data_IF_251886210184
#
_entry.id   IF_251886210184
#
_cell.length_a   1.000
_cell.length_b   1.000
_cell.length_c   1.000
_cell.angle_alpha   90.00
_cell.angle_beta   90.00
_cell.angle_gamma   90.00
#
_symmetry.space_group_name_H-M   'P 1'
#
loop_
_entity.id
_entity.type
_entity.pdbx_description
1 polymer ?
#
# COMPACT_ATOMS: atom_id res chain seq x y z
N UNK A 1 -55.43 2.51 58.34
CA UNK A 1 -55.16 3.56 58.49
C UNK A 1 -53.80 3.35 59.46
N UNK A 2 -52.33 3.77 58.79
CA UNK A 2 -51.12 3.82 59.50
C UNK A 2 -51.40 4.92 60.90
N UNK A 3 -50.64 4.30 61.81
CA UNK A 3 -50.34 5.28 62.86
C UNK A 3 -49.38 6.59 62.56
N UNK A 4 -49.85 7.30 63.08
CA UNK A 4 -48.96 8.95 63.57
C UNK A 4 -47.33 8.56 63.45
N UNK A 5 -47.06 7.60 64.15
CA UNK A 5 -45.56 6.59 64.49
C UNK A 5 -44.95 6.12 63.34
N UNK A 6 -45.82 5.13 63.03
CA UNK A 6 -45.63 4.67 61.71
C UNK A 6 -45.62 5.48 60.32
N UNK A 7 -45.77 6.16 59.97
CA UNK A 7 -45.52 7.58 58.92
C UNK A 7 -44.46 7.84 59.06
N UNK A 8 -43.93 8.68 60.50
CA UNK A 8 -42.82 9.37 60.75
C UNK A 8 -41.93 8.88 60.06
N UNK A 9 -41.63 7.28 60.57
CA UNK A 9 -40.56 5.75 60.36
C UNK A 9 -40.90 5.98 58.94
N UNK A 10 -41.92 5.88 58.55
CA UNK A 10 -41.53 5.83 56.76
C UNK A 10 -41.15 7.04 55.92
N UNK A 11 -41.69 8.26 56.45
CA UNK A 11 -41.04 9.26 56.12
C UNK A 11 -39.13 9.58 56.31
N UNK A 12 -38.70 9.20 57.28
CA UNK A 12 -37.93 9.14 58.07
C UNK A 12 -36.57 7.96 56.71
N UNK A 13 -37.08 7.20 56.90
CA UNK A 13 -36.43 5.72 55.95
C UNK A 13 -36.75 6.72 54.05
N UNK A 14 -37.91 6.77 54.10
CA UNK A 14 -37.97 7.57 52.34
C UNK A 14 -36.68 8.72 52.41
N UNK A 15 -36.52 9.84 53.48
CA UNK A 15 -35.61 10.37 53.29
C UNK A 15 -34.10 9.78 53.46
N UNK A 16 -34.27 9.34 54.03
CA UNK A 16 -32.28 8.21 54.38
C UNK A 16 -32.39 7.86 52.87
N UNK A 17 -33.33 6.86 52.40
CA UNK A 17 -32.98 6.71 51.02
C UNK A 17 -32.66 7.29 49.92
N UNK A 18 -33.39 8.71 49.67
CA UNK A 18 -33.35 9.68 49.10
C UNK A 18 -31.30 10.46 49.23
N UNK A 19 -31.46 10.52 50.43
CA UNK A 19 -30.24 11.39 50.28
C UNK A 19 -29.15 10.26 50.50
N UNK A 20 -29.09 8.58 50.58
CA UNK A 20 -27.77 7.59 50.14
C UNK A 20 -27.73 7.59 48.38
N UNK A 21 -28.47 8.23 47.46
CA UNK A 21 -28.49 8.16 46.27
C UNK A 21 -27.29 9.35 45.74
N UNK A 22 -26.29 8.65 45.45
CA UNK A 22 -25.15 9.39 45.20
C UNK A 22 -24.59 10.16 44.04
N UNK A 23 -24.05 10.54 43.41
CA UNK A 23 -24.00 11.35 42.32
C UNK A 23 -24.07 10.24 41.20
N UNK A 24 -24.69 9.82 40.57
CA UNK A 24 -24.68 9.06 39.08
C UNK A 24 -23.60 9.84 38.19
N UNK A 25 -22.72 9.78 38.05
CA UNK A 25 -21.70 10.76 37.29
C UNK A 25 -22.26 10.18 35.74
N UNK A 26 -22.54 10.83 35.23
CA UNK A 26 -22.67 10.34 33.49
C UNK A 26 -20.88 10.12 33.09
N UNK A 27 -20.38 8.92 33.12
CA UNK A 27 -19.01 8.82 32.44
C UNK A 27 -18.64 9.31 31.05
N UNK A 28 -18.71 10.47 30.65
CA UNK A 28 -18.17 11.01 29.82
C UNK A 28 -16.75 11.06 29.72
N UNK A 29 -15.89 10.44 29.11
CA UNK A 29 -14.39 10.41 28.73
C UNK A 29 -13.28 9.39 30.09
N UNK A 30 -13.81 8.28 30.14
CA UNK A 30 -12.68 7.23 30.77
C UNK A 30 -11.42 7.45 30.04
N UNK A 31 -10.51 6.58 30.81
CA UNK A 31 -8.88 6.38 29.84
C UNK A 31 -9.02 6.57 28.49
N UNK A 32 -10.17 5.84 27.85
CA UNK A 32 -10.50 5.79 26.23
C UNK A 32 -10.69 6.71 25.67
N UNK A 33 -9.81 7.51 24.92
CA UNK A 33 -9.83 8.47 23.85
C UNK A 33 -10.82 8.44 23.05
N UNK A 34 -11.97 8.98 22.81
CA UNK A 34 -13.15 8.45 22.52
C UNK A 34 -13.37 10.03 20.76
N UNK A 35 -11.98 10.18 20.89
CA UNK A 35 -12.24 11.13 19.62
C UNK A 35 -12.76 10.60 17.93
N UNK A 36 -13.93 10.79 17.48
CA UNK A 36 -14.14 10.56 16.09
C UNK A 36 -13.26 10.86 15.13
N UNK A 37 -13.00 9.89 14.29
CA UNK A 37 -12.46 9.78 12.97
C UNK A 37 -13.04 9.13 11.90
N UNK A 38 -12.56 9.51 10.58
CA UNK A 38 -12.66 8.57 9.34
C UNK A 38 -11.82 8.49 8.90
N UNK A 39 -11.40 7.10 8.21
CA UNK A 39 -10.41 6.58 7.07
C UNK A 39 -11.14 6.86 5.82
N UNK A 40 -10.71 8.25 5.01
CA UNK A 40 -11.35 7.91 3.57
C UNK A 40 -10.73 7.11 2.63
N UNK A 41 -11.21 6.67 1.64
CA UNK A 41 -10.07 5.71 0.83
C UNK A 41 -9.30 6.74 -0.13
N UNK A 42 -8.89 7.82 -0.09
CA UNK A 42 -7.91 8.78 -0.58
C UNK A 42 -8.53 9.56 -1.30
N UNK A 43 -7.75 9.98 -2.59
CA UNK A 43 -8.33 11.07 -3.05
C UNK A 43 -7.18 12.37 -4.07
N UNK A 44 -7.68 13.24 -4.83
CA UNK A 44 -6.97 14.24 -5.70
C UNK A 44 -7.17 15.21 -4.89
N UNK A 45 -5.81 15.94 -4.50
CA UNK A 45 -5.69 16.99 -4.57
C UNK A 45 -4.78 18.27 -5.22
N UNK A 46 -4.66 19.21 -5.01
CA UNK A 46 -4.02 19.57 -5.86
C UNK A 46 -3.54 21.30 -5.15
N UNK A 47 -2.66 21.89 -5.75
CA UNK A 47 -1.62 22.72 -5.23
C UNK A 47 -0.85 23.31 -5.96
N UNK A 48 -0.99 24.64 -6.61
CA UNK A 48 -0.38 25.59 -7.62
C UNK A 48 -0.37 24.69 -8.95
N UNK A 49 0.26 24.58 -9.48
CA UNK A 49 0.72 23.60 -10.98
C UNK A 49 1.09 21.84 -10.80
N UNK A 50 0.75 21.81 -9.51
CA UNK A 50 1.02 20.26 -8.80
C UNK A 50 -0.69 19.62 -8.40
N UNK A 51 -0.55 18.25 -8.90
CA UNK A 51 -1.85 17.64 -8.42
C UNK A 51 -0.99 16.27 -7.76
N UNK A 52 -1.47 15.72 -6.81
CA UNK A 52 -1.38 14.76 -5.81
C UNK A 52 -2.48 13.64 -5.55
N UNK A 53 -2.47 12.24 -6.44
CA UNK A 53 -3.49 11.48 -5.74
C UNK A 53 -3.36 10.52 -4.69
N UNK A 54 -3.92 10.25 -4.24
CA UNK A 54 -3.82 9.02 -2.90
C UNK A 54 -4.88 8.19 -2.82
N UNK A 55 -4.37 7.03 -2.35
CA UNK A 55 -5.39 6.27 -2.23
C UNK A 55 -4.86 5.04 -0.81
N UNK A 56 -6.46 5.16 -0.46
CA UNK A 56 -5.82 3.86 0.90
C UNK A 56 -5.99 2.73 0.53
N UNK A 57 -5.32 1.62 1.14
CA UNK A 57 -5.11 0.24 0.43
C UNK A 57 -4.52 -0.55 1.32
N UNK A 58 -4.81 -1.86 1.25
CA UNK A 58 -4.06 -2.93 2.20
C UNK A 58 -2.33 -2.92 1.71
N UNK A 59 -1.76 -3.50 2.99
CA UNK A 59 -0.29 -3.50 2.69
C UNK A 59 0.08 -4.41 2.15
N UNK A 60 -0.95 -5.62 1.77
CA UNK A 60 -0.64 -7.38 1.45
C UNK A 60 -0.22 -6.81 0.11
N UNK A 61 0.82 -6.31 -0.11
CA UNK A 61 1.92 -6.18 -1.57
C UNK A 61 2.54 -7.55 -1.74
N UNK A 62 2.75 -7.58 -3.15
CA UNK A 62 3.86 -8.87 -3.51
C UNK A 62 3.04 -9.47 -5.15
N UNK A 63 4.23 -10.01 -5.60
CA UNK A 63 3.57 -10.99 -6.62
C UNK A 63 3.51 -12.12 -6.30
N UNK A 64 2.19 -12.93 -6.35
CA UNK A 64 1.84 -13.91 -6.10
C UNK A 64 1.93 -14.67 -7.66
N UNK A 65 2.85 -16.01 -7.99
CA UNK A 65 3.18 -16.57 -8.86
C UNK A 65 2.31 -18.13 -9.25
N UNK A 66 1.97 -18.62 -10.29
CA UNK A 66 1.01 -19.61 -10.47
C UNK A 66 1.51 -20.23 -11.66
N UNK A 67 2.12 -20.93 -12.23
CA UNK A 67 1.99 -21.31 -13.77
C UNK A 67 2.48 -20.36 -14.73
N UNK A 68 1.84 -19.99 -15.55
CA UNK A 68 2.54 -18.96 -16.81
C UNK A 68 2.05 -17.62 -16.03
N UNK A 69 1.35 -17.69 -15.08
CA UNK A 69 0.48 -16.32 -14.34
C UNK A 69 0.91 -15.74 -13.48
N UNK A 70 1.27 -14.43 -13.48
CA UNK A 70 1.43 -13.16 -12.23
C UNK A 70 0.65 -12.99 -11.78
N UNK A 71 0.01 -12.36 -10.77
CA UNK A 71 -1.10 -11.47 -9.77
C UNK A 71 -0.12 -10.69 -8.87
N UNK A 72 -0.32 -9.34 -9.14
CA UNK A 72 0.28 -8.42 -8.28
C UNK A 72 -0.93 -8.19 -7.37
N UNK A 73 -0.41 -8.34 -5.95
CA UNK A 73 -1.29 -7.77 -4.86
C UNK A 73 -1.10 -6.58 -4.50
N UNK A 74 -1.85 -5.22 -4.74
CA UNK A 74 -1.59 -4.01 -4.35
C UNK A 74 -2.76 -3.07 -4.83
N UNK A 75 -2.66 -2.34 -4.24
CA UNK A 75 -4.11 -1.15 -4.31
C UNK A 75 -3.44 -0.48 -6.28
N UNK A 76 -2.03 0.13 -5.60
CA UNK A 76 -1.61 -0.03 -7.27
C UNK A 76 -1.03 -0.75 -7.73
N UNK A 77 -1.37 -1.56 -8.40
CA UNK A 77 -0.72 -2.51 -9.28
C UNK A 77 0.90 -1.79 -9.81
N UNK A 78 2.39 -1.87 -9.72
CA UNK A 78 3.37 -1.07 -10.30
C UNK A 78 2.89 -1.22 -11.78
N UNK A 79 3.54 -0.07 -12.60
CA UNK A 79 2.79 -0.19 -13.91
C UNK A 79 3.58 -1.76 -14.51
N UNK A 80 1.90 -2.38 -15.42
CA UNK A 80 2.66 -3.60 -15.75
C UNK A 80 3.92 -3.83 -16.08
N UNK A 81 5.00 -3.88 -15.49
CA UNK A 81 6.56 -4.40 -16.06
C UNK A 81 5.60 -4.54 -17.75
N UNK A 82 6.54 -3.24 -18.56
CA UNK A 82 6.04 -3.38 -20.17
C UNK A 82 7.10 -4.15 -20.43
N UNK A 83 7.03 -5.38 -20.59
CA UNK A 83 8.26 -6.36 -21.38
C UNK A 83 8.29 -6.00 -22.77
N UNK A 84 9.41 -4.83 -23.41
CA UNK A 84 9.94 -4.56 -24.34
C UNK A 84 11.30 -5.74 -24.84
N UNK A 85 11.35 -6.31 -25.77
CA UNK A 85 12.28 -6.97 -26.17
C UNK A 85 13.55 -5.82 -26.12
N UNK A 86 14.52 -6.32 -26.12
CA UNK A 86 15.52 -5.16 -25.59
C UNK A 86 15.91 -4.03 -24.71
N UNK A 87 14.44 -4.04 -23.87
CA UNK A 87 14.71 -3.39 -22.14
C UNK A 87 15.34 -4.12 -21.25
N UNK A 88 16.62 -3.90 -21.44
CA UNK A 88 17.49 -5.12 -20.45
C UNK A 88 17.37 -4.72 -19.18
N UNK A 89 17.07 -2.95 -18.86
CA UNK A 89 16.93 -2.64 -17.41
C UNK A 89 15.69 -2.32 -16.96
N UNK A 90 14.54 -2.60 -17.64
CA UNK A 90 12.97 -2.91 -17.53
C UNK A 90 12.83 -1.54 -16.85
N UNK A 91 13.06 -0.21 -17.35
CA UNK A 91 12.90 0.86 -17.17
C UNK A 91 11.66 1.01 -18.15
N UNK A 92 11.33 0.24 -19.24
CA UNK A 92 10.06 0.55 -20.10
C UNK A 92 10.10 1.30 -21.35
N UNK A 93 11.85 1.46 -21.48
CA UNK A 93 12.07 2.46 -22.39
C UNK A 93 13.45 1.43 -23.44
N UNK A 94 13.38 1.25 -24.51
CA UNK A 94 15.02 0.82 -25.10
C UNK A 94 15.47 1.84 -25.64
N UNK A 95 16.39 1.97 -24.58
CA UNK A 95 17.61 3.04 -25.21
C UNK A 95 19.05 2.78 -24.98
N UNK A 96 19.48 3.65 -24.72
CA UNK A 96 21.54 3.33 -25.00
C UNK A 96 22.21 2.77 -24.17
N UNK A 97 21.13 3.10 -22.57
CA UNK A 97 21.06 2.13 -21.39
C UNK A 97 21.24 1.34 -21.36
N UNK A 98 20.42 0.80 -22.31
CA UNK A 98 20.03 -1.15 -22.28
C UNK A 98 21.78 -1.57 -23.20
N UNK A 99 21.66 -1.06 -24.54
CA UNK A 99 22.99 -1.36 -25.11
C UNK A 99 24.21 -1.06 -24.14
N UNK A 100 24.24 -0.37 -23.27
CA UNK A 100 25.31 0.32 -21.84
C UNK A 100 25.07 -1.06 -21.57
N UNK A 101 23.84 -1.58 -20.57
CA UNK A 101 23.66 -2.92 -19.86
C UNK A 101 24.21 -4.02 -20.30
N UNK A 102 24.31 -4.33 -21.53
CA UNK A 102 24.69 -5.64 -22.18
C UNK A 102 26.33 -5.08 -22.30
N UNK A 103 26.49 -3.92 -22.78
CA UNK A 103 28.45 -4.14 -23.35
C UNK A 103 28.71 -4.33 -21.78
N UNK A 104 28.49 -3.84 -20.39
CA UNK A 104 29.37 -4.09 -19.34
C UNK A 104 29.87 -5.45 -19.28
N UNK A 105 28.85 -6.75 -19.82
CA UNK A 105 29.17 -8.21 -19.84
C UNK A 105 30.08 -8.60 -20.95
N UNK A 106 30.85 -7.89 -21.67
CA UNK A 106 31.39 -7.60 -22.69
C UNK A 106 32.75 -9.23 -22.79
N UNK A 107 31.86 -10.17 -23.99
CA UNK A 107 33.40 -11.76 -24.18
C UNK A 107 33.16 -12.08 -22.72
N UNK A 108 32.21 -11.67 -21.18
CA UNK A 108 31.33 -12.80 -20.55
C UNK A 108 31.43 -13.94 -20.83
N UNK A 109 31.65 -15.20 -20.71
CA UNK A 109 31.13 -16.41 -21.39
C UNK A 109 29.71 -16.80 -20.39
N UNK A 110 29.03 -17.45 -20.52
CA UNK A 110 27.93 -17.82 -19.51
C UNK A 110 27.53 -16.61 -18.91
N UNK A 111 27.07 -15.34 -19.71
CA UNK A 111 26.66 -14.57 -18.82
C UNK A 111 25.04 -14.73 -18.40
N UNK A 112 24.72 -14.01 -17.01
CA UNK A 112 23.30 -13.77 -16.69
C UNK A 112 22.48 -13.57 -17.67
N UNK A 113 21.44 -14.07 -17.66
CA UNK A 113 20.31 -13.41 -18.08
C UNK A 113 19.87 -11.78 -17.41
N UNK A 114 19.95 -10.66 -18.27
CA UNK A 114 19.16 -10.48 -19.79
C UNK A 114 20.96 -10.47 -20.55
N UNK A 115 21.77 -10.44 -20.22
CA UNK A 115 22.68 -10.02 -21.30
C UNK A 115 23.65 -10.85 -22.47
N UNK A 116 22.82 -12.05 -22.46
CA UNK A 116 22.96 -12.81 -23.66
C UNK A 116 21.52 -12.85 -24.44
N UNK A 117 21.75 -12.49 -25.45
CA UNK A 117 20.40 -12.12 -26.17
C UNK A 117 19.55 -13.27 -27.64
N UNK A 118 21.04 -13.63 -27.99
CA UNK A 118 20.53 -14.77 -28.83
C UNK A 118 21.01 -16.29 -28.20
N UNK A 119 21.44 -16.26 -27.30
CA UNK A 119 21.78 -17.37 -26.10
C UNK A 119 22.68 -18.11 -26.99
N UNK A 120 24.08 -17.39 -27.47
CA UNK A 120 24.93 -18.41 -27.77
C UNK A 120 26.11 -18.93 -27.37
N UNK A 121 26.08 -18.46 -25.59
CA UNK A 121 26.31 -18.49 -24.92
C UNK A 121 28.15 -17.64 -24.07
N UNK A 122 28.02 -16.02 -25.22
CA UNK A 122 28.67 -14.84 -24.76
C UNK A 122 27.95 -13.78 -25.00
N UNK A 123 28.58 -12.59 -24.68
CA UNK A 123 28.43 -11.62 -25.14
C UNK A 123 28.88 -10.76 -25.74
N UNK A 124 28.39 -10.02 -27.13
CA UNK A 124 29.05 -10.02 -28.36
C UNK A 124 28.32 -8.50 -28.79
N UNK A 125 28.54 -8.40 -30.22
CA UNK A 125 28.02 -7.57 -30.88
C UNK A 125 26.89 -8.15 -31.87
N UNK A 126 26.54 -8.99 -31.53
CA UNK A 126 24.99 -9.93 -32.01
C UNK A 126 23.95 -9.32 -30.88
N UNK A 127 24.31 -9.66 -29.32
CA UNK A 127 23.53 -9.26 -28.75
C UNK A 127 23.39 -7.59 -28.54
N UNK A 128 24.19 -7.17 -29.02
CA UNK A 128 24.41 -5.17 -28.99
C UNK A 128 23.52 -5.18 -30.09
N UNK A 129 23.26 -5.63 -31.29
CA UNK A 129 22.40 -5.52 -32.35
C UNK A 129 21.13 -5.96 -32.25
N UNK A 130 20.77 -6.91 -31.70
CA UNK A 130 19.36 -7.70 -31.23
C UNK A 130 18.69 -6.18 -30.19
N UNK A 131 19.73 -5.78 -28.93
CA UNK A 131 18.88 -4.86 -27.90
C UNK A 131 18.80 -2.99 -28.97
N UNK A 132 19.42 -3.25 -29.87
CA UNK A 132 19.58 -1.59 -30.63
C UNK A 132 18.72 -1.60 -32.02
N UNK A 133 18.33 -3.06 -32.09
CA UNK A 133 16.99 -3.17 -33.18
C UNK A 133 16.10 -2.61 -32.48
N UNK A 134 15.36 -2.48 -31.47
CA UNK A 134 14.09 -1.76 -30.38
C UNK A 134 14.63 -0.46 -30.44
N UNK A 135 15.69 -0.13 -30.00
CA UNK A 135 15.87 1.57 -30.02
C UNK A 135 14.94 2.42 -30.18
N UNK A 136 14.59 3.03 -29.15
CA UNK A 136 13.72 4.36 -29.16
C UNK A 136 12.07 3.43 -29.16
N UNK A 137 11.59 2.67 -28.49
CA UNK A 137 10.75 1.71 -28.58
C UNK A 137 11.06 2.25 -26.90
N UNK A 138 9.10 2.45 -26.51
CA UNK A 138 9.24 2.62 -25.54
C UNK A 138 7.47 2.60 -24.56
N UNK A 139 6.81 2.38 -23.19
CA UNK A 139 5.63 2.12 -23.15
C UNK A 139 5.70 3.04 -21.48
#
# INVERSE_FOLDING_TARGET
MMSKRGQRVMVLALMVMLLSAGPVLAQTGGTYDLTWGNIGPGGASSGGDYTMEASAGQPDTGAASGGAYTLMGGFWPPAAACSLPGDINQDGSVTVLDIQAVAVEWGTPTPAFPYDQDNDGDVDIQDVMLVAAHLGESC
#
